data_IF_480478703979
#
_entry.id   IF_480478703979
#
_cell.length_a   1.000
_cell.length_b   1.000
_cell.length_c   1.000
_cell.angle_alpha   90.00
_cell.angle_beta   90.00
_cell.angle_gamma   90.00
#
_symmetry.space_group_name_H-M   'P 1'
#
loop_
_entity.id
_entity.type
_entity.pdbx_description
1 polymer ?
#
# COMPACT_ATOMS: atom_id res chain seq x y z
N UNK A 1 -11.76 8.19 12.77
CA UNK A 1 -11.40 6.12 12.86
C UNK A 1 -10.46 5.32 11.73
N UNK A 2 -9.85 5.81 11.37
CA UNK A 2 -8.94 5.11 10.30
C UNK A 2 -9.44 3.43 10.29
N UNK A 3 -9.71 2.56 9.59
CA UNK A 3 -10.15 0.92 9.72
C UNK A 3 -8.88 0.45 8.50
N UNK A 4 -8.31 -0.72 8.53
CA UNK A 4 -7.38 -1.86 7.77
C UNK A 4 -8.22 -2.78 7.74
N UNK A 5 -7.87 -3.74 6.81
CA UNK A 5 -8.69 -4.55 6.12
C UNK A 5 -7.59 -5.55 6.28
N UNK A 6 -7.05 -6.52 7.04
CA UNK A 6 -5.99 -7.44 7.19
C UNK A 6 -5.91 -8.12 5.78
N UNK A 7 -4.80 -8.31 4.88
CA UNK A 7 -4.40 -9.28 3.66
C UNK A 7 -2.94 -10.03 3.97
N UNK A 8 -3.56 -11.02 3.15
CA UNK A 8 -2.27 -11.83 2.57
C UNK A 8 -2.71 -12.25 1.04
N UNK A 9 -1.67 -12.40 0.39
CA UNK A 9 -2.29 -13.14 -0.90
C UNK A 9 -1.96 -14.67 -0.88
N UNK A 10 -2.52 -15.05 -1.91
CA UNK A 10 -2.15 -16.68 -2.22
C UNK A 10 -0.71 -16.73 -3.18
N UNK A 11 0.17 -15.99 -3.16
CA UNK A 11 1.43 -16.48 -4.70
C UNK A 11 2.18 -15.10 -3.83
N UNK A 12 2.49 -14.96 -2.77
CA UNK A 12 3.57 -14.06 -2.47
C UNK A 12 3.82 -13.72 -0.37
N UNK A 13 4.56 -13.98 -0.16
CA UNK A 13 4.96 -13.59 1.38
C UNK A 13 5.04 -12.08 1.01
N UNK A 14 3.86 -10.98 0.72
CA UNK A 14 4.20 -9.66 0.73
C UNK A 14 2.91 -9.25 1.95
N UNK A 15 4.10 -8.25 2.92
CA UNK A 15 3.46 -7.56 3.81
C UNK A 15 2.31 -6.61 3.33
N UNK A 16 0.78 -6.69 3.06
CA UNK A 16 0.43 -5.37 3.10
C UNK A 16 0.09 -4.36 4.14
N UNK A 17 0.55 -4.80 5.39
CA UNK A 17 0.73 -3.66 6.45
C UNK A 17 1.74 -3.80 7.27
N UNK A 18 2.15 -3.00 7.71
CA UNK A 18 3.20 -2.83 8.58
C UNK A 18 3.52 -1.40 9.23
N UNK A 19 3.95 -1.41 10.27
CA UNK A 19 4.02 -0.59 11.75
C UNK A 19 5.03 -0.19 12.29
N UNK A 20 6.11 0.69 12.16
CA UNK A 20 7.28 1.66 13.22
C UNK A 20 7.20 1.92 14.21
N UNK A 21 6.97 1.67 15.13
CA UNK A 21 6.81 2.45 16.42
C UNK A 21 7.91 2.72 17.22
N UNK A 22 8.85 2.27 17.10
CA UNK A 22 11.01 2.28 17.64
C UNK A 22 10.72 3.97 18.42
N UNK A 23 10.39 5.14 18.22
CA UNK A 23 10.52 6.41 18.60
C UNK A 23 8.97 6.50 19.37
N UNK A 24 8.39 6.00 19.56
CA UNK A 24 6.67 6.17 19.57
C UNK A 24 6.82 5.80 21.47
N UNK A 25 6.15 6.41 22.35
CA UNK A 25 5.90 6.55 23.89
C UNK A 25 4.45 6.56 23.89
N UNK A 26 4.15 5.24 24.35
CA UNK A 26 2.39 4.76 24.25
C UNK A 26 2.40 5.56 26.06
N UNK A 27 3.08 5.87 27.24
CA UNK A 27 2.26 7.08 27.84
C UNK A 27 2.12 8.32 27.93
N UNK A 28 2.68 8.99 26.88
CA UNK A 28 2.47 10.34 26.39
C UNK A 28 0.93 10.02 25.41
N UNK A 29 0.46 9.36 25.69
CA UNK A 29 -1.16 9.22 24.51
C UNK A 29 -2.04 10.10 25.82
N UNK A 30 -3.03 10.78 25.55
CA UNK A 30 -4.22 11.13 26.44
C UNK A 30 -5.02 9.81 26.77
N UNK A 31 -5.47 9.85 27.73
CA UNK A 31 -6.83 8.61 27.75
C UNK A 31 -7.63 8.88 26.76
N UNK A 32 -7.61 8.14 25.60
CA UNK A 32 -9.27 8.20 25.29
C UNK A 32 -10.83 7.76 25.98
N UNK A 33 -11.32 8.45 25.88
CA UNK A 33 -12.74 8.02 26.26
C UNK A 33 -13.51 7.02 25.25
N UNK A 34 -13.31 7.28 23.92
CA UNK A 34 -14.19 6.71 22.96
C UNK A 34 -13.75 4.93 23.00
N UNK A 35 -15.11 4.79 22.68
CA UNK A 35 -15.83 3.40 22.92
C UNK A 35 -15.32 2.94 21.78
N UNK A 36 -14.03 1.65 21.54
CA UNK A 36 -14.00 1.29 20.50
C UNK A 36 -15.12 0.27 19.74
N UNK A 37 -15.91 0.11 18.52
CA UNK A 37 -16.75 -0.34 18.18
C UNK A 37 -16.46 -1.89 18.15
N UNK A 38 -17.32 -2.53 18.68
CA UNK A 38 -17.11 -3.81 18.70
C UNK A 38 -17.17 -5.08 18.19
N UNK A 39 -16.99 -4.18 16.36
CA UNK A 39 -17.01 -5.16 15.27
C UNK A 39 -15.58 -5.19 15.07
N UNK A 40 -14.71 -3.57 15.52
CA UNK A 40 -13.30 -3.74 14.84
C UNK A 40 -12.69 -4.63 15.83
N UNK A 41 -12.83 -4.50 17.21
CA UNK A 41 -11.92 -5.31 18.43
C UNK A 41 -11.80 -7.15 17.44
N UNK A 42 -13.11 -7.14 17.38
CA UNK A 42 -13.28 -8.70 17.13
C UNK A 42 -12.79 -9.16 15.47
N UNK A 43 -12.05 -8.47 14.61
CA UNK A 43 -11.48 -8.52 13.73
C UNK A 43 -10.14 -8.16 13.80
N UNK A 44 -9.15 -8.47 14.96
CA UNK A 44 -8.23 -8.09 15.37
C UNK A 44 -7.25 -9.23 16.10
N UNK A 45 -6.41 -10.17 15.24
CA UNK A 45 -5.73 -11.15 16.26
C UNK A 45 -5.40 -10.77 17.23
N UNK A 46 -5.05 -11.51 18.39
CA UNK A 46 -3.88 -11.00 19.58
C UNK A 46 -2.80 -10.92 19.22
N UNK A 47 -1.82 -10.68 18.40
CA UNK A 47 -0.75 -10.36 18.17
C UNK A 47 -0.41 -9.31 16.95
N UNK A 48 -1.38 -8.35 16.79
CA UNK A 48 -1.43 -7.87 15.09
C UNK A 48 -1.03 -6.32 15.35
N UNK A 49 -0.36 -6.40 14.21
CA UNK A 49 0.62 -4.15 14.42
C UNK A 49 -0.96 -3.62 14.14
N UNK A 50 -2.12 -3.92 13.31
CA UNK A 50 -3.32 -3.38 13.37
C UNK A 50 -4.22 -3.01 15.00
N UNK A 51 -3.37 -3.42 16.07
CA UNK A 51 -4.06 -3.01 17.58
C UNK A 51 -3.72 -1.61 17.56
N UNK A 52 -2.47 -1.16 17.03
CA UNK A 52 -2.00 -0.22 17.33
C UNK A 52 -2.29 0.87 16.68
N UNK A 53 -2.65 0.71 15.93
CA UNK A 53 -3.58 1.48 15.02
C UNK A 53 -5.19 1.76 15.78
N UNK A 54 -5.45 0.51 16.22
CA UNK A 54 -7.01 0.58 16.75
C UNK A 54 -6.97 1.92 18.08
N UNK A 55 -5.78 1.79 19.07
CA UNK A 55 -5.09 2.26 20.24
C UNK A 55 -4.95 3.68 19.93
N UNK A 56 -4.21 3.78 18.83
CA UNK A 56 -3.63 4.88 18.85
C UNK A 56 -4.03 5.88 17.29
N UNK A 57 -4.83 5.57 16.80
CA UNK A 57 -5.84 6.10 15.78
C UNK A 57 -6.83 7.04 15.32
N UNK A 58 -7.42 6.63 17.17
CA UNK A 58 -9.08 7.52 17.73
C UNK A 58 -7.76 8.77 17.34
N UNK A 59 -7.15 9.33 17.79
CA UNK A 59 -5.92 10.57 18.25
C UNK A 59 -5.12 10.85 16.78
N UNK A 60 -5.23 9.75 15.81
CA UNK A 60 -4.24 10.16 14.63
C UNK A 60 -5.30 11.48 14.12
N UNK A 61 -6.43 11.87 14.08
CA UNK A 61 -6.87 12.81 13.19
C UNK A 61 -6.84 14.30 14.38
N UNK A 62 -6.03 13.91 14.94
CA UNK A 62 -6.08 15.57 15.84
C UNK A 62 -4.22 15.77 16.41
N UNK A 63 -3.44 14.86 16.36
CA UNK A 63 -1.90 15.04 15.87
C UNK A 63 -1.04 14.34 15.16
N UNK A 64 -0.46 15.16 14.64
CA UNK A 64 0.47 15.27 13.82
C UNK A 64 1.93 13.94 13.96
N UNK A 65 1.67 12.83 14.69
CA UNK A 65 2.09 12.02 15.80
C UNK A 65 2.68 10.73 14.44
N UNK A 66 1.76 11.12 13.42
CA UNK A 66 2.11 10.23 12.68
C UNK A 66 2.04 10.20 11.55
N UNK A 67 2.61 9.20 10.36
CA UNK A 67 2.48 9.61 9.00
C UNK A 67 2.29 7.56 8.43
N UNK A 68 1.46 7.91 7.17
CA UNK A 68 1.08 6.66 6.86
C UNK A 68 1.24 6.55 5.44
N UNK A 69 2.49 5.86 5.12
CA UNK A 69 3.33 6.17 3.27
C UNK A 69 2.10 4.82 3.44
N UNK A 70 1.86 5.01 1.92
CA UNK A 70 1.17 4.31 0.78
C UNK A 70 1.84 3.13 -0.36
N UNK A 71 2.47 2.69 -0.58
CA UNK A 71 3.20 2.12 -1.74
C UNK A 71 2.19 1.29 -2.86
N UNK A 72 1.70 2.05 -3.42
CA UNK A 72 0.58 1.79 -4.63
C UNK A 72 1.22 0.90 -5.56
N UNK A 73 0.68 -0.61 -5.93
CA UNK A 73 0.86 -0.89 -7.47
C UNK A 73 -0.08 -0.51 -8.75
N UNK A 74 -0.04 -0.68 -9.78
CA UNK A 74 -0.32 -0.38 -10.85
C UNK A 74 -2.28 -0.13 -10.65
N UNK A 75 -2.52 -0.54 -9.81
CA UNK A 75 -4.18 -0.43 -9.69
C UNK A 75 -4.60 0.17 -8.06
N UNK A 76 -4.11 0.70 -7.03
CA UNK A 76 -3.97 0.93 -6.17
C UNK A 76 -4.32 2.42 -6.19
N UNK A 77 -5.60 3.12 -5.28
CA UNK A 77 -5.82 4.39 -5.53
C UNK A 77 -6.07 4.79 -4.13
N UNK A 78 -5.98 6.12 -3.43
CA UNK A 78 -6.54 7.36 -2.47
C UNK A 78 -7.80 7.79 -2.61
N UNK A 79 -8.95 7.78 -2.54
CA UNK A 79 -10.05 8.48 -2.51
C UNK A 79 -10.48 8.93 -1.14
N UNK A 80 -10.92 10.17 -1.57
CA UNK A 80 -11.61 10.78 -0.39
C UNK A 80 -13.22 10.83 -0.80
N UNK A 81 -13.80 10.77 -0.07
CA UNK A 81 -15.62 11.08 0.29
C UNK A 81 -15.97 11.33 1.19
N UNK A 82 -17.47 11.72 1.39
CA UNK A 82 -18.29 11.78 2.34
C UNK A 82 -18.23 10.85 3.55
N UNK A 83 -18.08 11.14 4.35
CA UNK A 83 -18.57 9.69 5.37
C UNK A 83 -19.79 9.01 5.80
N UNK A 84 -21.25 9.59 5.41
CA UNK A 84 -21.95 9.04 4.81
C UNK A 84 -21.82 7.89 3.58
N UNK A 85 -21.17 8.85 3.09
CA UNK A 85 -21.16 7.66 1.59
C UNK A 85 -20.19 6.30 1.69
N UNK A 86 -19.15 6.16 2.86
CA UNK A 86 -18.39 5.20 2.83
C UNK A 86 -19.07 4.33 3.50
N UNK A 87 -20.56 5.06 4.71
CA UNK A 87 -20.51 3.82 5.68
C UNK A 87 -21.79 3.59 4.98
N UNK A 88 -22.48 4.24 3.74
CA UNK A 88 -23.43 3.12 3.12
C UNK A 88 -22.67 2.21 2.16
N UNK A 89 -21.23 2.29 1.65
CA UNK A 89 -20.71 1.40 1.20
C UNK A 89 -20.49 -0.50 2.39
N UNK A 90 -19.89 0.17 3.18
CA UNK A 90 -20.11 -0.72 4.35
C UNK A 90 -21.64 -1.43 4.87
N UNK A 91 -22.30 -0.56 4.91
CA UNK A 91 -23.67 -0.93 4.88
C UNK A 91 -24.44 -2.00 4.58
N UNK A 92 -23.90 -1.70 2.83
CA UNK A 92 -24.57 -2.36 1.54
C UNK A 92 -23.98 -3.78 1.46
N UNK A 93 -22.49 -3.41 1.79
CA UNK A 93 -21.51 -4.48 1.86
C UNK A 93 -22.05 -5.64 3.02
N UNK A 94 -22.54 -5.25 3.98
CA UNK A 94 -22.91 -6.32 5.28
C UNK A 94 -24.15 -7.20 5.30
N UNK A 95 -24.89 -6.31 4.50
CA UNK A 95 -26.38 -6.30 4.06
C UNK A 95 -26.72 -7.93 2.63
N UNK A 96 -25.49 -7.58 1.68
CA UNK A 96 -25.23 -8.13 0.83
C UNK A 96 -24.81 -9.73 0.90
N UNK A 97 -24.18 -10.20 2.07
CA UNK A 97 -23.80 -11.55 2.60
C UNK A 97 -24.86 -12.72 3.22
N UNK A 98 -25.00 -13.63 1.79
CA UNK A 98 -26.08 -14.72 2.25
C UNK A 98 -26.28 -15.13 3.99
N UNK A 99 -27.08 -15.17 4.57
CA UNK A 99 -27.22 -15.25 5.82
C UNK A 99 -26.87 -17.13 5.56
N UNK A 100 -26.58 -17.48 6.90
CA UNK A 100 -26.51 -19.51 7.13
C UNK A 100 -27.95 -19.25 6.93
N UNK A 101 -28.03 -20.69 6.38
CA UNK A 101 -29.40 -21.64 6.16
C UNK A 101 -30.07 -21.71 7.77
N UNK A 102 -29.56 -21.39 8.94
CA UNK A 102 -30.39 -21.64 9.82
C UNK A 102 -30.43 -20.17 11.23
N UNK A 103 -31.22 -19.27 10.77
CA UNK A 103 -31.22 -18.26 12.13
C UNK A 103 -32.69 -17.40 11.88
N UNK A 104 -33.49 -18.08 12.91
CA UNK A 104 -34.45 -17.05 13.11
C UNK A 104 -34.26 -16.37 13.74
N UNK A 105 -34.26 -14.88 13.64
CA UNK A 105 -34.35 -13.48 14.33
C UNK A 105 -33.86 -12.31 13.74
N UNK A 106 -34.49 -11.34 13.22
CA UNK A 106 -33.76 -10.34 12.51
C UNK A 106 -32.69 -9.44 12.99
N UNK A 107 -32.93 -8.97 14.73
CA UNK A 107 -32.19 -8.12 15.14
C UNK A 107 -30.56 -9.28 15.92
N UNK A 108 -31.22 -10.69 16.53
CA UNK A 108 -30.00 -11.17 16.05
C UNK A 108 -29.11 -11.67 15.16
N UNK A 109 -29.42 -11.27 13.59
CA UNK A 109 -28.80 -10.76 12.31
C UNK A 109 -28.06 -9.75 12.66
N UNK A 110 -28.07 -8.45 13.17
CA UNK A 110 -26.74 -7.34 12.96
C UNK A 110 -26.31 -8.06 14.15
N UNK A 111 -26.42 -8.82 15.08
CA UNK A 111 -25.17 -9.01 16.33
C UNK A 111 -24.11 -10.22 16.11
N UNK A 112 -25.24 -11.15 15.41
CA UNK A 112 -24.60 -12.87 14.41
C UNK A 112 -24.10 -12.27 13.70
N UNK A 113 -24.06 -10.83 12.44
CA UNK A 113 -23.12 -11.01 11.55
C UNK A 113 -21.91 -10.39 12.42
N UNK A 114 -22.03 -9.64 13.27
CA UNK A 114 -20.89 -9.04 13.76
C UNK A 114 -20.62 -10.44 15.15
N UNK A 115 -21.08 -11.53 15.02
CA UNK A 115 -20.19 -12.50 15.60
C UNK A 115 -19.60 -13.95 14.84
N UNK A 116 -20.30 -13.89 13.73
CA UNK A 116 -19.88 -14.76 12.67
C UNK A 116 -18.65 -14.38 11.91
N UNK A 117 -18.28 -13.32 12.27
CA UNK A 117 -16.77 -12.48 11.69
C UNK A 117 -16.14 -12.59 12.75
N UNK A 118 -16.73 -13.05 14.49
CA UNK A 118 -15.72 -13.20 15.00
C UNK A 118 -15.10 -14.70 16.07
N UNK A 119 -15.43 -15.54 14.86
CA UNK A 119 -15.11 -16.99 15.04
C UNK A 119 -13.90 -17.55 14.74
N UNK A 120 -13.05 -16.89 14.32
CA UNK A 120 -11.66 -17.64 13.43
C UNK A 120 -10.48 -16.96 13.93
N UNK A 121 -9.63 -17.71 15.18
CA UNK A 121 -8.75 -17.41 16.07
C UNK A 121 -7.89 -18.94 16.00
N UNK A 122 -7.35 -19.45 14.87
CA UNK A 122 -6.66 -20.60 14.99
C UNK A 122 -5.13 -20.08 15.40
N UNK A 123 -4.56 -20.92 16.69
CA UNK A 123 -3.21 -20.60 17.03
C UNK A 123 -1.93 -19.99 16.24
N UNK A 124 -1.51 -19.11 16.52
CA UNK A 124 -0.17 -19.04 15.69
C UNK A 124 0.63 -19.14 14.19
N UNK A 125 -0.73 -19.05 13.51
CA UNK A 125 -0.16 -19.51 11.84
C UNK A 125 -0.10 -17.82 11.33
N UNK A 126 1.04 -17.93 10.60
CA UNK A 126 1.02 -16.51 9.19
C UNK A 126 -0.33 -16.82 9.15
N UNK A 127 -0.60 -15.15 8.21
CA UNK A 127 -1.52 -14.77 7.88
C UNK A 127 -1.82 -15.40 5.93
N UNK A 128 -1.81 -17.11 5.93
CA UNK A 128 -1.99 -17.61 5.17
C UNK A 128 -3.20 -18.32 5.17
N UNK A 129 -3.93 -18.31 3.66
CA UNK A 129 -4.78 -19.19 3.05
C UNK A 129 -5.82 -19.74 3.69
N UNK A 130 -7.01 -19.04 3.32
CA UNK A 130 -8.43 -19.24 3.33
C UNK A 130 -8.33 -20.47 2.11
N UNK A 131 -8.79 -21.57 2.99
CA UNK A 131 -8.74 -22.74 1.30
C UNK A 131 -9.92 -22.65 0.46
N UNK A 132 -11.05 -22.05 1.44
CA UNK A 132 -12.50 -21.76 0.58
C UNK A 132 -12.42 -20.40 -0.30
N UNK A 133 -12.06 -20.49 -1.47
CA UNK A 133 -11.74 -19.63 -2.65
C UNK A 133 -12.81 -18.64 -2.66
N UNK A 134 -13.98 -19.21 -2.48
CA UNK A 134 -15.12 -18.57 -2.67
C UNK A 134 -15.59 -17.60 -1.33
N UNK A 135 -14.93 -17.55 -0.18
CA UNK A 135 -15.60 -17.55 0.94
C UNK A 135 -14.27 -16.66 1.56
N UNK A 136 -12.72 -16.57 0.29
CA UNK A 136 -11.74 -14.97 0.12
C UNK A 136 -12.36 -14.58 -0.01
N UNK A 137 -12.80 -14.88 -1.80
CA UNK A 137 -13.35 -13.72 -2.43
C UNK A 137 -14.54 -12.70 -2.10
N UNK A 138 -15.35 -13.08 -1.12
CA UNK A 138 -16.69 -12.51 -0.58
C UNK A 138 -15.96 -11.70 0.74
N UNK A 139 -15.08 -12.05 1.72
CA UNK A 139 -14.61 -11.44 2.41
C UNK A 139 -13.71 -10.10 2.13
N UNK A 140 -13.35 -10.05 0.61
CA UNK A 140 -12.37 -8.46 0.37
C UNK A 140 -13.12 -8.04 -1.28
N UNK A 141 -13.90 -7.73 -0.83
CA UNK A 141 -14.96 -6.99 -1.48
C UNK A 141 -16.37 -6.04 -1.33
N UNK A 142 -16.09 -4.43 -1.07
CA UNK A 142 -17.08 -3.80 -0.79
C UNK A 142 -18.18 -3.92 -1.97
N UNK A 143 -19.56 -4.05 -1.69
CA UNK A 143 -20.26 -3.58 -2.89
C UNK A 143 -20.68 -2.02 -2.78
N UNK A 144 -20.76 -1.65 -4.15
CA UNK A 144 -20.74 -0.23 -4.45
C UNK A 144 -22.22 -0.20 -4.66
N UNK A 145 -22.82 1.08 -3.75
CA UNK A 145 -24.16 1.42 -3.64
C UNK A 145 -24.45 2.19 -5.51
N UNK A 146 -25.82 1.18 -5.59
CA UNK A 146 -26.10 2.03 -7.37
C UNK A 146 -25.71 2.95 -7.68
N UNK A 147 -26.05 4.39 -6.53
CA UNK A 147 -25.57 5.84 -7.04
C UNK A 147 -24.49 5.75 -7.16
N UNK A 148 -23.35 5.30 -7.26
CA UNK A 148 -21.82 5.03 -7.59
C UNK A 148 -21.51 4.46 -9.06
N UNK A 149 -22.65 3.55 -9.61
CA UNK A 149 -22.43 3.17 -10.86
C UNK A 149 -23.04 4.30 -12.28
N UNK A 150 -22.46 3.93 -12.61
CA UNK A 150 -22.29 4.88 -13.65
C UNK A 150 -23.26 4.29 -14.88
N UNK A 151 -24.51 4.67 -15.28
CA UNK A 151 -25.51 4.02 -16.28
C UNK A 151 -25.03 3.50 -17.65
N UNK A 152 -25.27 1.97 -17.77
CA UNK A 152 -24.79 1.50 -18.82
C UNK A 152 -23.66 0.57 -18.53
N UNK A 153 -23.05 0.89 -16.84
CA UNK A 153 -22.29 -0.20 -16.48
C UNK A 153 -22.55 -1.53 -16.57
N UNK A 154 -21.49 -2.47 -16.73
CA UNK A 154 -21.66 -3.82 -17.01
C UNK A 154 -22.50 -4.70 -16.00
N UNK A 155 -24.33 -4.90 -15.75
CA UNK A 155 -24.47 -5.51 -14.69
C UNK A 155 -24.28 -6.94 -14.78
N UNK A 156 -23.52 -7.29 -15.20
CA UNK A 156 -23.90 -9.00 -15.07
C UNK A 156 -23.53 -9.27 -13.24
N UNK A 157 -23.16 -8.64 -12.26
CA UNK A 157 -22.81 -9.07 -10.71
C UNK A 157 -22.96 -7.06 -10.41
N UNK A 158 -23.31 -7.53 -8.70
CA UNK A 158 -22.68 -6.01 -8.42
C UNK A 158 -21.76 -5.90 -8.44
N UNK A 159 -21.41 -4.55 -8.42
CA UNK A 159 -20.39 -3.92 -8.51
C UNK A 159 -19.94 -4.29 -6.81
N UNK A 160 -18.20 -3.83 -7.10
CA UNK A 160 -17.67 -4.41 -6.06
C UNK A 160 -16.14 -3.48 -5.51
N UNK A 161 -15.76 -2.99 -4.78
CA UNK A 161 -14.50 -2.32 -4.60
C UNK A 161 -13.46 -3.13 -3.58
N UNK A 162 -11.80 -3.19 -3.13
CA UNK A 162 -11.74 -3.55 -2.66
C UNK A 162 -10.72 -2.57 -1.79
N UNK A 163 -11.77 -2.36 -1.02
CA UNK A 163 -10.82 -1.13 0.15
C UNK A 163 -9.90 -1.91 1.10
N UNK A 164 -8.79 -1.67 1.29
CA UNK A 164 -7.78 -2.29 1.61
C UNK A 164 -7.36 -0.89 3.22
N UNK A 165 -7.67 0.32 3.50
CA UNK A 165 -7.80 0.88 4.37
C UNK A 165 -8.97 2.08 4.30
N UNK A 166 -9.22 2.68 5.21
CA UNK A 166 -9.68 4.26 5.27
C UNK A 166 -9.42 4.62 6.17
N UNK A 167 -9.72 5.85 6.59
CA UNK A 167 -8.99 6.94 7.27
C UNK A 167 -10.52 8.04 7.32
N UNK A 168 -11.33 7.13 8.13
CA UNK A 168 -12.41 7.91 8.62
C UNK A 168 -12.40 9.07 9.24
N UNK A 169 -12.84 10.18 9.33
CA UNK A 169 -13.09 11.57 9.83
C UNK A 169 -14.42 11.83 10.29
N UNK A 170 -14.65 12.95 10.73
CA UNK A 170 -16.24 13.69 11.62
C UNK A 170 -17.09 13.57 9.94
N UNK A 171 -16.52 14.18 8.82
CA UNK A 171 -17.43 14.68 7.78
C UNK A 171 -17.16 14.20 6.44
N UNK A 172 -16.13 13.53 6.21
CA UNK A 172 -15.18 12.46 5.64
C UNK A 172 -14.65 11.26 5.68
N UNK A 173 -14.27 10.64 4.41
CA UNK A 173 -13.57 9.36 5.01
C UNK A 173 -12.37 9.74 3.57
N UNK A 174 -10.99 8.85 3.95
CA UNK A 174 -9.87 8.61 2.77
C UNK A 174 -9.65 7.17 2.70
N UNK A 175 -10.24 6.62 1.46
CA UNK A 175 -10.39 4.80 1.27
C UNK A 175 -9.10 4.66 0.24
N UNK A 176 -7.90 4.14 0.95
CA UNK A 176 -7.36 2.78 -0.06
C UNK A 176 -7.95 1.97 -0.95
N UNK A 177 -7.79 1.84 -1.75
CA UNK A 177 -8.61 1.20 -2.42
C UNK A 177 -7.24 0.41 -3.59
N UNK A 178 -7.55 -1.03 -4.08
CA UNK A 178 -6.79 -1.55 -4.76
C UNK A 178 -7.27 -3.02 -5.58
N UNK A 179 -7.80 -3.37 -6.69
CA UNK A 179 -7.96 -4.41 -7.03
C UNK A 179 -6.72 -4.89 -7.61
N UNK A 180 -5.73 -5.08 -7.44
CA UNK A 180 -4.63 -6.28 -7.36
C UNK A 180 -4.19 -6.74 -6.12
N UNK A 181 -4.61 -6.14 -5.29
CA UNK A 181 -4.47 -5.97 -3.60
C UNK A 181 -2.79 -6.40 -3.69
N UNK A 182 -1.83 -5.63 -4.10
CA UNK A 182 -0.49 -5.71 -3.93
C UNK A 182 0.13 -4.20 -2.98
N UNK A 183 -1.21 -3.29 -2.83
CA UNK A 183 -1.02 -2.21 -2.41
C UNK A 183 0.15 -2.52 -0.87
N UNK A 184 0.78 -1.80 -0.30
CA UNK A 184 1.80 -2.44 1.05
C UNK A 184 1.67 -0.89 1.51
N UNK A 185 0.82 -0.63 3.28
CA UNK A 185 0.74 0.09 3.90
C UNK A 185 2.04 0.04 5.37
N UNK A 186 2.39 1.65 5.06
CA UNK A 186 3.42 1.44 6.18
C UNK A 186 3.15 2.45 7.13
N UNK A 187 3.05 2.61 8.36
CA UNK A 187 2.55 3.35 9.22
C UNK A 187 3.91 3.67 10.34
N UNK A 188 4.34 5.14 10.23
CA UNK A 188 5.87 5.19 11.21
C UNK A 188 5.06 6.18 12.27
N UNK A 189 5.62 6.04 13.38
CA UNK A 189 5.15 6.90 14.39
C UNK A 189 6.31 7.29 15.27
N UNK A 190 5.84 8.93 15.34
CA UNK A 190 7.01 9.71 16.40
C UNK A 190 6.25 9.78 17.75
N UNK A 191 7.01 10.18 18.84
CA UNK A 191 6.72 10.98 19.86
C UNK A 191 6.56 12.59 19.76
N UNK A 192 7.05 12.76 18.88
CA UNK A 192 6.89 14.64 18.80
C UNK A 192 5.38 14.54 17.20
N UNK A 193 5.05 15.76 17.09
CA UNK A 193 4.27 16.22 16.31
C UNK A 193 5.04 16.54 15.51
N UNK A 194 4.81 15.64 14.08
CA UNK A 194 5.54 16.07 13.28
C UNK A 194 4.81 16.64 12.32
N UNK A 195 6.21 17.70 11.56
CA UNK A 195 6.14 19.18 10.76
C UNK A 195 6.58 19.03 9.06
N UNK A 196 6.09 19.50 8.65
CA UNK A 196 6.50 19.36 6.87
C UNK A 196 8.02 19.25 6.79
N UNK A 197 8.54 20.03 7.78
CA UNK A 197 10.01 19.88 7.63
C UNK A 197 10.72 18.61 7.74
N UNK A 198 10.18 17.68 8.46
CA UNK A 198 10.45 16.73 9.03
C UNK A 198 10.06 15.37 7.93
N UNK A 199 9.07 15.75 6.95
CA UNK A 199 9.10 14.80 5.62
C UNK A 199 10.25 15.50 4.74
N UNK A 200 11.03 16.40 4.45
CA UNK A 200 12.17 16.40 3.74
C UNK A 200 13.24 15.62 3.55
N UNK A 201 13.64 15.45 2.12
CA UNK A 201 14.79 14.72 2.17
C UNK A 201 16.18 14.76 2.97
N UNK A 202 16.50 13.89 3.64
CA UNK A 202 17.73 14.35 4.69
C UNK A 202 17.78 14.27 5.81
N UNK A 203 16.13 14.58 6.37
CA UNK A 203 15.78 14.18 7.41
C UNK A 203 15.61 12.57 8.13
N UNK A 204 16.61 12.43 9.16
CA UNK A 204 16.37 11.04 9.66
C UNK A 204 15.23 10.33 9.32
N UNK A 205 14.10 11.03 9.96
CA UNK A 205 12.27 10.34 9.43
C UNK A 205 12.37 10.21 7.81
N UNK A 206 12.49 10.71 6.80
CA UNK A 206 12.44 10.56 5.40
C UNK A 206 13.06 9.13 5.51
N UNK A 207 14.57 8.99 5.31
CA UNK A 207 15.08 7.33 5.80
C UNK A 207 14.52 6.56 6.24
N UNK A 208 13.54 6.52 7.23
CA UNK A 208 12.99 5.58 8.23
C UNK A 208 10.94 5.79 7.35
N UNK A 209 10.95 6.87 6.80
CA UNK A 209 9.46 6.87 6.20
C UNK A 209 9.43 5.09 4.90
N UNK A 210 10.66 5.18 4.05
CA UNK A 210 11.11 5.10 3.08
C UNK A 210 11.68 3.65 2.78
N UNK A 211 12.67 3.30 3.98
CA UNK A 211 13.53 1.95 4.37
C UNK A 211 12.82 0.72 3.89
N UNK A 212 11.36 0.96 4.49
CA UNK A 212 10.64 -0.66 4.28
C UNK A 212 10.26 -1.23 2.97
N UNK A 213 10.14 -0.24 1.99
CA UNK A 213 9.59 -0.41 0.83
C UNK A 213 10.67 -0.93 -0.06
N UNK A 214 12.10 -0.96 0.60
CA UNK A 214 13.69 -1.11 0.04
C UNK A 214 13.65 -0.66 -1.60
N UNK A 215 13.04 0.16 -1.99
CA UNK A 215 13.03 1.05 -3.41
C UNK A 215 14.24 1.54 -3.02
N UNK A 216 15.45 1.65 -4.24
CA UNK A 216 16.28 2.56 -4.72
C UNK A 216 16.16 3.89 -4.75
N UNK A 217 16.74 4.97 -4.52
CA UNK A 217 16.41 6.62 -4.21
C UNK A 217 15.79 6.79 -5.56
N UNK A 218 14.88 8.23 -5.29
CA UNK A 218 14.04 8.84 -6.40
C UNK A 218 14.40 9.22 -7.01
N UNK A 219 14.48 9.15 -8.60
CA UNK A 219 15.29 9.78 -9.73
C UNK A 219 14.63 11.24 -9.82
N UNK A 220 13.37 12.10 -9.40
CA UNK A 220 13.25 13.25 -8.90
C UNK A 220 14.03 13.93 -8.30
N UNK A 221 13.80 13.38 -6.57
CA UNK A 221 13.59 14.40 -5.44
C UNK A 221 15.14 13.72 -4.72
N UNK A 222 15.90 12.96 -5.20
CA UNK A 222 17.00 11.90 -4.98
C UNK A 222 18.12 11.62 -6.10
N UNK A 223 17.72 13.06 -6.88
CA UNK A 223 18.43 12.74 -8.26
C UNK A 223 20.40 12.34 -8.43
N UNK A 224 21.20 12.65 -7.04
CA UNK A 224 22.26 12.55 -6.69
C UNK A 224 22.66 11.24 -6.43
N UNK A 225 21.85 11.11 -5.40
CA UNK A 225 22.03 8.97 -4.79
C UNK A 225 21.43 8.52 -6.37
N UNK A 226 20.37 9.10 -6.63
CA UNK A 226 20.40 7.90 -7.84
C UNK A 226 20.97 7.79 -9.15
N UNK A 227 21.97 8.99 -9.39
CA UNK A 227 23.22 8.79 -10.33
C UNK A 227 24.14 7.93 -9.67
N UNK A 228 24.62 8.21 -8.32
CA UNK A 228 25.67 7.52 -7.77
C UNK A 228 25.49 6.04 -7.12
N UNK A 229 24.01 5.94 -7.10
CA UNK A 229 23.60 3.95 -7.26
C UNK A 229 23.76 3.77 -8.75
N UNK A 230 23.55 4.27 -9.80
CA UNK A 230 23.65 3.95 -11.24
C UNK A 230 24.72 3.58 -11.25
N UNK A 231 25.82 4.69 -11.05
CA UNK A 231 27.45 4.62 -11.34
C UNK A 231 27.93 3.66 -10.40
N UNK A 232 27.68 3.32 -9.26
CA UNK A 232 28.11 2.20 -8.63
C UNK A 232 27.58 0.73 -8.79
N UNK A 233 26.33 0.55 -9.79
CA UNK A 233 25.76 -0.49 -10.43
C UNK A 233 26.96 -1.08 -11.31
N UNK A 234 27.27 0.39 -12.41
CA UNK A 234 28.13 0.12 -13.46
C UNK A 234 29.32 -0.49 -12.83
N UNK A 235 30.02 0.07 -12.03
CA UNK A 235 31.37 -0.22 -11.53
C UNK A 235 31.13 -1.79 -10.93
N UNK A 236 30.09 -2.20 -9.86
CA UNK A 236 29.72 -3.53 -10.04
C UNK A 236 29.72 -5.04 -11.25
N UNK A 237 29.00 -4.16 -11.84
CA UNK A 237 28.80 -5.23 -13.49
C UNK A 237 30.45 -5.45 -14.30
N UNK A 238 31.09 -4.02 -13.92
CA UNK A 238 32.28 -4.44 -14.74
C UNK A 238 33.43 -5.46 -13.60
N UNK A 239 33.31 -5.08 -12.66
CA UNK A 239 33.94 -5.73 -12.01
C UNK A 239 33.50 -7.56 -11.25
N UNK A 240 32.44 -7.85 -11.63
CA UNK A 240 31.81 -9.36 -11.42
C UNK A 240 31.75 -10.10 -12.81
N UNK A 241 31.55 -9.06 -13.98
CA UNK A 241 31.09 -9.65 -15.15
C UNK A 241 30.08 -10.63 -14.70
N UNK A 242 28.77 -9.59 -14.64
CA UNK A 242 28.04 -9.79 -14.46
C UNK A 242 26.75 -9.82 -15.44
N UNK A 243 26.22 -10.57 -16.00
CA UNK A 243 25.45 -10.72 -17.36
C UNK A 243 23.47 -11.13 -16.79
N UNK A 244 23.40 -10.25 -16.38
CA UNK A 244 21.78 -9.86 -16.41
C UNK A 244 21.29 -8.80 -17.54
N UNK A 245 20.11 -9.32 -18.09
CA UNK A 245 19.00 -8.28 -19.01
C UNK A 245 19.08 -7.02 -18.17
N UNK A 246 19.44 -6.19 -19.17
CA UNK A 246 19.24 -4.93 -18.55
C UNK A 246 17.81 -4.11 -17.86
N UNK A 247 16.56 -5.02 -18.70
CA UNK A 247 15.45 -4.60 -17.98
C UNK A 247 15.39 -5.41 -16.48
N UNK A 248 15.54 -6.71 -16.40
CA UNK A 248 15.56 -7.35 -15.04
C UNK A 248 16.77 -6.59 -14.11
N UNK A 249 17.95 -6.01 -14.27
CA UNK A 249 18.47 -5.03 -13.77
C UNK A 249 17.96 -3.51 -13.44
N UNK A 250 17.33 -3.18 -14.65
CA UNK A 250 16.50 -1.47 -13.96
C UNK A 250 15.14 -2.44 -12.77
N UNK A 251 14.63 -3.45 -13.51
CA UNK A 251 13.49 -3.65 -12.09
C UNK A 251 14.18 -4.35 -11.08
N UNK A 252 15.18 -4.80 -10.53
CA UNK A 252 15.88 -4.58 -9.23
C UNK A 252 15.92 -3.94 -8.05
N UNK A 253 15.31 -4.08 -7.21
CA UNK A 253 14.39 -3.64 -6.00
C UNK A 253 15.67 -2.51 -5.54
N UNK A 254 16.58 -3.30 -5.12
CA UNK A 254 18.15 -2.70 -4.55
C UNK A 254 18.53 -2.40 -6.29
N UNK A 255 18.36 -2.21 -7.17
CA UNK A 255 19.36 -2.18 -8.44
C UNK A 255 19.09 -0.50 -8.77
N UNK A 256 19.39 -0.17 -9.59
CA UNK A 256 19.64 1.16 -10.56
C UNK A 256 17.60 1.88 -10.95
N UNK A 257 17.55 1.29 -11.17
CA UNK A 257 15.91 1.72 -11.80
C UNK A 257 14.80 2.10 -10.96
N UNK A 258 15.66 2.05 -9.15
CA UNK A 258 14.74 2.68 -8.13
C UNK A 258 13.02 3.64 -8.80
N UNK A 259 12.55 2.94 -8.50
CA UNK A 259 10.79 3.49 -8.73
C UNK A 259 10.07 2.90 -10.19
N UNK A 260 11.11 2.47 -11.22
CA UNK A 260 10.59 1.98 -12.21
C UNK A 260 9.80 0.25 -12.24
N UNK A 261 8.55 0.85 -12.33
CA UNK A 261 8.03 -0.69 -13.06
C UNK A 261 8.29 -1.30 -13.91
N UNK A 262 8.10 -2.16 -14.75
CA UNK A 262 8.02 -2.90 -15.57
C UNK A 262 8.07 -2.12 -17.34
N UNK A 263 6.55 -1.01 -16.96
CA UNK A 263 5.86 -0.67 -18.31
C UNK A 263 7.17 0.41 -18.77
N UNK A 264 7.19 0.92 -17.43
CA UNK A 264 8.31 2.33 -17.18
C UNK A 264 9.97 2.02 -17.95
N UNK A 265 10.11 1.07 -17.40
CA UNK A 265 11.33 0.64 -17.60
C UNK A 265 11.75 -0.01 -19.24
N UNK A 266 10.38 -0.51 -20.10
CA UNK A 266 9.98 -1.28 -21.36
C UNK A 266 10.06 0.42 -22.17
N UNK A 267 9.63 1.27 -21.85
CA UNK A 267 9.52 2.20 -22.69
C UNK A 267 10.66 3.07 -22.75
N UNK A 268 11.58 3.41 -21.35
CA UNK A 268 12.58 3.74 -20.73
C UNK A 268 13.91 3.09 -22.46
N UNK A 269 13.52 2.16 -22.25
CA UNK A 269 15.24 1.29 -22.94
C UNK A 269 14.37 1.19 -24.63
N UNK A 270 13.33 1.27 -24.69
CA UNK A 270 12.52 1.84 -26.41
C UNK A 270 12.85 3.33 -26.75
N UNK A 271 12.99 3.76 -25.98
CA UNK A 271 13.96 5.46 -26.04
C UNK A 271 15.26 5.70 -26.14
N UNK A 272 15.81 4.78 -25.84
CA UNK A 272 17.19 4.65 -25.81
C UNK A 272 17.08 3.58 -27.00
N UNK A 273 16.80 2.52 -27.94
CA UNK A 273 16.21 2.27 -28.58
C UNK A 273 17.44 1.20 -28.24
N UNK A 274 17.34 0.55 -26.56
CA UNK A 274 18.15 -1.10 -26.31
C UNK A 274 16.82 -1.76 -26.10
N UNK A 275 17.30 -3.12 -26.47
CA UNK A 275 16.17 -4.74 -26.63
C UNK A 275 16.78 -4.73 -24.86
N UNK A 276 15.59 -5.01 -24.45
CA UNK A 276 15.06 -5.21 -23.02
C UNK A 276 16.27 -6.43 -22.76
N UNK A 277 16.29 -7.87 -22.95
CA UNK A 277 17.46 -8.89 -23.14
C UNK A 277 18.81 -8.50 -23.83
N UNK A 278 19.36 -7.04 -23.75
CA UNK A 278 20.72 -6.83 -23.64
C UNK A 278 21.83 -6.70 -22.73
N UNK A 279 22.53 -7.83 -22.81
CA UNK A 279 23.16 -7.74 -21.32
C UNK A 279 23.71 -6.30 -20.91
N UNK A 280 23.24 -5.86 -19.25
CA UNK A 280 23.68 -5.46 -18.22
C UNK A 280 25.10 -5.00 -18.66
N UNK A 281 26.30 -5.75 -19.09
CA UNK A 281 27.67 -5.79 -19.03
C UNK A 281 27.77 -5.10 -20.44
N UNK A 282 27.17 -5.38 -21.66
CA UNK A 282 27.20 -4.86 -23.07
C UNK A 282 27.08 -3.20 -22.77
N UNK A 283 25.75 -2.65 -21.60
CA UNK A 283 25.38 -1.79 -21.57
C UNK A 283 26.41 -0.45 -20.82
N UNK A 284 27.25 -1.28 -19.60
CA UNK A 284 27.99 -0.88 -18.59
C UNK A 284 29.20 -0.66 -19.38
N UNK A 285 29.93 -1.71 -20.41
CA UNK A 285 30.90 -1.59 -20.63
C UNK A 285 31.32 -0.54 -22.03
N UNK A 286 30.28 -0.62 -22.89
CA UNK A 286 30.06 0.73 -23.64
C UNK A 286 30.26 1.99 -23.02
N UNK A 287 31.07 3.03 -23.04
CA UNK A 287 31.08 4.20 -22.41
C UNK A 287 29.66 4.93 -22.97
N UNK A 288 29.93 5.33 -24.55
CA UNK A 288 28.50 5.66 -25.43
C UNK A 288 27.61 5.03 -24.58
N UNK A 289 27.09 3.99 -24.21
CA UNK A 289 25.41 3.50 -24.00
C UNK A 289 25.31 3.43 -22.86
N UNK A 290 26.57 3.73 -22.12
CA UNK A 290 25.85 3.91 -20.54
C UNK A 290 25.71 5.10 -19.88
N UNK A 291 26.56 6.64 -20.74
CA UNK A 291 26.21 7.57 -20.70
C UNK A 291 24.66 8.22 -20.91
N UNK A 292 24.74 7.60 -22.11
CA UNK A 292 23.08 7.53 -22.81
C UNK A 292 22.21 7.47 -21.96
N UNK A 293 22.13 6.17 -20.94
CA UNK A 293 21.39 5.39 -20.05
C UNK A 293 21.27 6.58 -19.09
N UNK A 294 22.27 7.11 -18.46
CA UNK A 294 22.88 7.98 -17.53
C UNK A 294 22.12 9.22 -17.90
N UNK A 295 22.46 9.64 -18.79
CA UNK A 295 21.60 11.02 -19.44
C UNK A 295 20.03 10.95 -19.58
N UNK A 296 19.40 9.99 -20.35
CA UNK A 296 18.33 10.09 -20.44
C UNK A 296 17.30 9.72 -19.38
N UNK A 297 17.49 8.97 -18.40
CA UNK A 297 16.92 8.52 -17.75
C UNK A 297 16.30 9.30 -16.34
N UNK A 298 17.03 10.08 -15.92
CA UNK A 298 16.77 11.41 -14.94
C UNK A 298 15.53 12.38 -15.64
N UNK A 299 15.70 12.66 -17.40
CA UNK A 299 15.00 13.78 -18.27
C UNK A 299 13.62 12.29 -18.03
N UNK A 300 13.48 10.93 -18.78
CA UNK A 300 12.71 10.46 -18.47
C UNK A 300 11.70 10.29 -17.47
N UNK A 301 12.16 10.06 -16.20
CA UNK A 301 11.96 9.93 -14.73
C UNK A 301 11.00 11.03 -14.42
N UNK A 302 11.52 12.36 -14.90
CA UNK A 302 10.94 13.71 -14.77
C UNK A 302 9.40 14.07 -15.65
N UNK A 303 9.30 13.32 -16.81
CA UNK A 303 8.08 12.99 -17.39
C UNK A 303 7.51 13.06 -16.66
N UNK A 304 7.01 12.19 -15.71
CA UNK A 304 5.59 11.36 -15.27
C UNK A 304 5.33 12.07 -13.96
N UNK A 305 6.06 13.60 -13.50
CA UNK A 305 5.65 14.36 -12.52
C UNK A 305 4.82 15.15 -12.96
N UNK A 306 3.41 15.78 -12.31
CA UNK A 306 2.67 16.33 -12.40
C UNK A 306 3.51 17.95 -11.34
N UNK A 307 2.75 19.03 -11.94
CA UNK A 307 3.57 20.08 -11.14
C UNK A 307 2.15 20.34 -10.78
N UNK A 308 0.77 19.66 -10.85
CA UNK A 308 -0.63 20.45 -10.77
C UNK A 308 -1.02 19.73 -8.90
N UNK A 309 0.23 19.10 -8.20
CA UNK A 309 -0.46 19.14 -7.05
C UNK A 309 0.57 19.00 -6.02
#
# INVERSE_FOLDING_TARGET
MPRVFAEGTAAKSHETFSADTGDYTPSLEPVSSMAIDAHDLKRTPKNSPWKYLHASLVQFTLRREHALVCHFSLEGNIRGMARSDYEEMVAVSAEAKPAPENVDKKEQKIQDVCRLLSRRVNNGQKPDYNPNKAKAQRLRSDVMPDRFVEPGARKKNKLRVNILAAIVMEKHAFIVTDFSRMTQLHVVSSAVLLQWNDLRRGTGLWDRLWRRFRGGPDWVIELDEALRVLDNWRASVLEEEYDTAILDALLDVEGPGGGLGQHLANDLLNGLAMHPDTPSFEVCASHEAFHELRDYLPKFMATWRSEEY
#
